data_IF_835474337385
#
_entry.id   IF_835474337385
#
_cell.length_a   1.000
_cell.length_b   1.000
_cell.length_c   1.000
_cell.angle_alpha   90.00
_cell.angle_beta   90.00
_cell.angle_gamma   90.00
#
_symmetry.space_group_name_H-M   'P 1'
#
loop_
_entity.id
_entity.type
_entity.pdbx_description
1 polymer ?
#
# COMPACT_ATOMS: atom_id res chain seq x y z
N UNK A 1 -17.88 27.18 15.89
CA UNK A 1 -18.38 25.56 15.54
C UNK A 1 -18.30 25.92 13.72
N UNK A 2 -17.28 25.43 13.37
CA UNK A 2 -16.52 25.28 11.90
C UNK A 2 -17.93 24.28 11.44
N UNK A 3 -18.71 23.98 10.62
CA UNK A 3 -19.15 22.93 9.81
C UNK A 3 -17.61 22.15 9.15
N UNK A 4 -18.01 21.01 9.51
CA UNK A 4 -17.28 19.34 8.80
C UNK A 4 -17.37 20.06 7.45
N UNK A 5 -15.60 20.16 6.46
CA UNK A 5 -15.70 20.54 4.81
C UNK A 5 -16.31 21.46 4.17
N UNK A 6 -15.97 22.81 4.86
CA UNK A 6 -16.30 23.33 3.60
C UNK A 6 -15.59 23.51 2.10
N UNK A 7 -14.43 22.83 2.27
CA UNK A 7 -13.70 21.82 1.09
C UNK A 7 -14.79 21.20 0.70
N UNK A 8 -15.43 21.40 -0.97
CA UNK A 8 -16.16 20.99 -1.65
C UNK A 8 -16.11 19.44 -1.50
N UNK A 9 -16.83 18.41 -0.90
CA UNK A 9 -17.31 16.79 -0.75
C UNK A 9 -17.18 16.15 -2.10
N UNK A 10 -17.82 16.87 -3.12
CA UNK A 10 -18.25 16.47 -4.46
C UNK A 10 -16.82 16.57 -5.16
N UNK A 11 -15.32 17.11 -4.47
CA UNK A 11 -14.00 16.71 -5.04
C UNK A 11 -13.24 16.05 -4.58
N UNK A 12 -13.87 15.28 -3.32
CA UNK A 12 -12.91 14.31 -2.43
C UNK A 12 -12.87 12.98 -3.40
N UNK A 13 -13.48 12.37 -3.90
CA UNK A 13 -13.68 10.97 -4.46
C UNK A 13 -12.88 11.43 -5.55
N UNK A 14 -12.32 10.28 -6.15
CA UNK A 14 -11.40 9.92 -7.61
C UNK A 14 -12.98 9.24 -8.08
N UNK A 15 -13.05 9.61 -9.44
CA UNK A 15 -14.18 9.08 -10.04
C UNK A 15 -12.78 7.48 -11.09
N UNK A 16 -13.66 6.52 -10.43
CA UNK A 16 -13.19 5.50 -10.99
C UNK A 16 -13.56 4.17 -11.09
N UNK A 17 -13.87 2.97 -12.41
CA UNK A 17 -14.48 1.83 -12.28
C UNK A 17 -13.98 1.42 -10.99
N UNK A 18 -13.09 1.51 -10.96
CA UNK A 18 -12.41 0.07 -9.65
C UNK A 18 -12.89 0.76 -8.36
N UNK A 19 -13.26 2.27 -8.43
CA UNK A 19 -13.33 2.65 -6.99
C UNK A 19 -14.81 2.22 -6.78
N UNK A 20 -15.90 2.19 -7.56
CA UNK A 20 -17.04 1.73 -7.97
C UNK A 20 -17.57 0.16 -7.56
N UNK A 21 -16.64 -0.46 -8.52
CA UNK A 21 -16.68 -2.10 -8.16
C UNK A 21 -16.14 -2.42 -6.68
N UNK A 22 -14.85 -1.76 -6.53
CA UNK A 22 -14.39 -2.58 -4.76
C UNK A 22 -14.66 -1.90 -3.78
N UNK A 23 -15.02 -0.61 -3.70
CA UNK A 23 -15.66 0.46 -2.70
C UNK A 23 -16.48 0.76 -2.27
N UNK A 24 -17.50 1.47 -3.18
CA UNK A 24 -18.55 2.15 -3.40
C UNK A 24 -19.60 1.14 -3.00
N UNK A 25 -20.25 1.64 -2.07
CA UNK A 25 -21.62 0.91 -1.18
C UNK A 25 -23.09 1.79 -1.29
N UNK A 26 -23.73 1.17 -1.33
CA UNK A 26 -25.48 1.84 -1.53
C UNK A 26 -25.47 2.78 -0.55
N UNK A 27 -26.21 4.03 -0.61
CA UNK A 27 -26.85 5.38 0.09
C UNK A 27 -26.47 4.60 1.52
N UNK A 28 -25.72 5.06 2.26
CA UNK A 28 -25.61 5.20 3.61
C UNK A 28 -27.19 5.04 4.20
N UNK A 29 -27.35 3.90 5.35
CA UNK A 29 -28.89 4.02 6.00
C UNK A 29 -28.63 3.38 7.77
N UNK A 30 -29.19 3.81 8.18
CA UNK A 30 -28.93 4.02 9.96
C UNK A 30 -28.89 2.84 9.87
N UNK A 31 -29.62 1.40 9.54
CA UNK A 31 -29.30 0.26 9.97
C UNK A 31 -28.23 -0.34 9.66
N UNK A 32 -27.46 0.12 8.49
CA UNK A 32 -26.14 -0.20 8.09
C UNK A 32 -25.24 0.07 8.76
N UNK A 33 -25.07 1.73 9.43
CA UNK A 33 -24.17 1.86 10.73
C UNK A 33 -24.57 1.01 12.03
N UNK A 34 -25.52 0.65 12.36
CA UNK A 34 -25.71 -0.21 13.77
C UNK A 34 -25.14 -1.21 13.82
N UNK A 35 -25.60 -1.83 12.04
CA UNK A 35 -25.13 -3.46 12.01
C UNK A 35 -23.52 -3.32 12.48
N UNK A 36 -23.15 -2.56 11.42
CA UNK A 36 -21.56 -2.51 11.36
C UNK A 36 -20.63 -1.71 13.23
N UNK A 37 -21.72 -1.46 13.61
CA UNK A 37 -20.76 -1.10 14.39
C UNK A 37 -21.04 -2.22 15.93
N UNK A 38 -22.25 -2.51 15.69
CA UNK A 38 -22.63 -3.61 16.59
C UNK A 38 -21.74 -4.94 16.15
N UNK A 39 -21.26 -4.75 14.97
CA UNK A 39 -20.37 -6.43 14.83
C UNK A 39 -19.01 -6.06 14.79
N UNK A 40 -18.55 -4.27 15.00
CA UNK A 40 -17.44 -4.22 15.29
C UNK A 40 -16.98 -4.06 16.53
N UNK A 41 -17.72 -3.81 17.61
CA UNK A 41 -18.00 -3.43 18.58
C UNK A 41 -17.59 -2.04 19.29
N UNK A 42 -17.48 -1.17 18.24
CA UNK A 42 -16.60 0.53 18.39
C UNK A 42 -17.82 1.49 17.63
N UNK A 43 -18.02 2.32 18.41
CA UNK A 43 -18.67 3.26 18.12
C UNK A 43 -18.12 4.30 16.82
N UNK A 44 -18.17 4.45 15.23
CA UNK A 44 -17.76 5.00 14.58
C UNK A 44 -17.80 6.54 14.83
N UNK A 45 -16.19 7.22 14.82
CA UNK A 45 -16.69 8.78 14.46
C UNK A 45 -17.71 9.91 13.87
N UNK A 46 -18.32 10.25 14.21
CA UNK A 46 -19.43 11.70 13.70
C UNK A 46 -18.57 12.27 12.27
N UNK A 47 -17.47 11.75 12.35
CA UNK A 47 -17.09 12.46 11.21
C UNK A 47 -16.82 11.64 9.76
N UNK A 48 -15.94 10.36 10.57
CA UNK A 48 -16.31 9.08 9.17
C UNK A 48 -17.76 9.12 8.83
N UNK A 49 -18.71 8.94 9.60
CA UNK A 49 -20.10 8.97 9.54
C UNK A 49 -20.60 9.89 8.27
N UNK A 50 -20.50 11.21 8.65
CA UNK A 50 -20.89 12.27 7.75
C UNK A 50 -19.86 12.19 6.33
N UNK A 51 -19.06 12.01 6.33
CA UNK A 51 -18.07 11.49 4.92
C UNK A 51 -18.61 10.37 4.04
N UNK A 52 -19.25 9.28 5.27
CA UNK A 52 -19.96 8.03 4.03
C UNK A 52 -21.31 8.46 3.42
N UNK A 53 -22.00 9.73 4.23
CA UNK A 53 -23.32 10.22 3.60
C UNK A 53 -23.08 10.97 2.89
N UNK A 54 -22.23 11.15 2.30
CA UNK A 54 -21.71 11.71 0.74
C UNK A 54 -21.15 10.62 -0.12
N UNK A 55 -20.48 9.59 -0.11
CA UNK A 55 -20.22 8.44 -0.39
C UNK A 55 -19.69 7.72 0.42
N UNK A 56 -20.75 6.37 0.22
CA UNK A 56 -20.23 5.14 1.63
C UNK A 56 -18.69 4.32 1.16
N UNK A 57 -17.69 4.80 1.09
CA UNK A 57 -16.60 4.22 0.75
C UNK A 57 -16.22 4.86 -0.79
N UNK A 58 -15.04 4.48 -1.12
CA UNK A 58 -13.69 5.23 -2.64
C UNK A 58 -12.20 4.99 -2.36
N UNK A 59 -12.13 5.75 -3.23
CA UNK A 59 -10.58 6.13 -3.23
C UNK A 59 -10.36 7.94 -3.34
N UNK A 60 -9.66 8.63 -1.89
CA UNK A 60 -9.86 10.56 -2.19
C UNK A 60 -8.74 10.09 -3.42
N UNK A 61 -9.18 12.15 -4.00
CA UNK A 61 -8.26 12.11 -4.99
C UNK A 61 -6.94 13.03 -4.43
N UNK A 62 -6.70 12.86 -2.92
CA UNK A 62 -6.00 13.44 -2.20
C UNK A 62 -4.98 11.94 -1.29
N UNK A 63 -4.28 11.79 -1.69
CA UNK A 63 -4.30 10.31 -1.35
C UNK A 63 -2.70 10.12 -0.21
N UNK A 64 -2.56 10.94 0.35
CA UNK A 64 -1.28 10.76 0.53
C UNK A 64 -0.97 11.67 2.03
N UNK A 65 -0.85 11.23 3.53
CA UNK A 65 -1.08 12.09 4.73
C UNK A 65 0.64 12.14 5.18
N UNK A 66 1.21 13.51 5.27
CA UNK A 66 2.48 13.88 5.50
C UNK A 66 2.97 13.30 6.92
N UNK A 67 4.21 12.51 7.38
CA UNK A 67 4.56 12.10 8.49
C UNK A 67 6.17 12.15 8.88
N UNK A 68 6.90 12.23 9.93
CA UNK A 68 7.83 12.60 10.36
C UNK A 68 7.77 11.58 10.64
N UNK A 69 7.78 10.50 10.89
CA UNK A 69 8.06 8.93 11.17
C UNK A 69 8.20 8.32 9.96
N UNK A 70 9.33 7.20 9.41
CA UNK A 70 9.47 6.50 8.27
C UNK A 70 8.72 5.48 9.06
N UNK A 71 7.97 5.02 7.85
CA UNK A 71 7.69 3.22 7.76
C UNK A 71 8.60 2.70 7.02
N UNK A 72 7.82 1.18 6.68
CA UNK A 72 8.65 0.41 5.58
C UNK A 72 8.61 0.81 4.25
N UNK A 73 7.80 1.50 4.36
CA UNK A 73 7.20 1.85 3.10
C UNK A 73 7.95 3.08 2.49
N UNK A 74 7.34 4.64 3.17
CA UNK A 74 7.86 5.75 3.16
C UNK A 74 8.78 6.36 4.38
N UNK A 75 9.43 7.25 4.22
CA UNK A 75 10.32 8.13 4.95
C UNK A 75 9.58 9.42 5.15
N UNK A 76 8.55 9.90 4.83
CA UNK A 76 7.97 10.77 5.53
C UNK A 76 6.87 11.52 4.50
N UNK A 77 5.85 9.87 4.70
CA UNK A 77 4.14 9.89 4.36
C UNK A 77 3.85 8.40 4.73
N UNK A 78 2.29 8.25 4.62
CA UNK A 78 1.94 7.47 3.90
C UNK A 78 0.99 7.42 3.09
N UNK A 79 0.83 6.64 1.91
CA UNK A 79 0.06 6.43 0.93
C UNK A 79 -1.54 6.13 1.51
N UNK A 80 -2.68 6.26 0.84
CA UNK A 80 -4.01 5.32 0.84
C UNK A 80 -4.47 5.21 -0.18
N UNK A 81 -5.05 4.02 -0.78
CA UNK A 81 -5.24 3.44 -1.91
C UNK A 81 -6.86 3.27 -2.12
N UNK A 82 -7.33 3.65 -0.67
CA UNK A 82 -9.13 3.72 -0.64
C UNK A 82 -9.31 3.83 0.71
N UNK A 83 -10.52 4.42 1.20
CA UNK A 83 -11.34 4.00 2.38
C UNK A 83 -12.63 3.39 2.23
N UNK A 84 -12.73 2.47 3.01
CA UNK A 84 -13.44 1.52 3.53
C UNK A 84 -15.15 2.25 3.39
N UNK A 85 -15.82 1.67 2.73
CA UNK A 85 -17.38 2.53 2.87
C UNK A 85 -17.91 0.90 4.58
N UNK A 86 -18.98 1.86 4.79
CA UNK A 86 -19.56 1.52 6.25
C UNK A 86 -20.57 0.17 5.39
N UNK A 87 -20.23 -1.13 5.67
CA UNK A 87 -21.06 -2.51 5.37
C UNK A 87 -20.05 -3.15 4.98
N UNK A 88 -21.20 -4.51 4.22
CA UNK A 88 -20.36 -5.70 4.40
C UNK A 88 -20.73 -6.36 2.76
N UNK A 89 -21.01 -5.17 1.54
CA UNK A 89 -21.50 -5.79 0.36
C UNK A 89 -20.22 -5.47 -0.59
N UNK A 90 -19.19 -4.98 -0.35
CA UNK A 90 -18.27 -4.14 -1.07
C UNK A 90 -16.68 -5.18 -0.82
N UNK A 91 -15.85 -6.07 -1.17
CA UNK A 91 -14.50 -6.69 -1.10
C UNK A 91 -13.72 -5.75 -0.27
N UNK A 92 -13.95 -4.22 0.35
CA UNK A 92 -13.73 -3.05 0.61
C UNK A 92 -14.40 -1.91 1.51
N UNK A 93 -14.78 -2.86 2.12
CA UNK A 93 -16.45 -2.62 3.20
C UNK A 93 -15.51 -2.73 4.77
N UNK A 94 -16.08 -1.84 5.66
CA UNK A 94 -15.96 -1.87 7.11
C UNK A 94 -15.75 -3.85 7.76
N UNK A 95 -16.92 -4.45 7.03
CA UNK A 95 -17.40 -5.36 7.19
C UNK A 95 -17.26 -6.36 6.28
N UNK A 96 -16.55 -6.44 4.81
CA UNK A 96 -16.39 -7.15 3.83
C UNK A 96 -15.92 -7.91 4.19
N UNK A 97 -15.26 -9.07 2.54
CA UNK A 97 -14.12 -9.92 2.76
C UNK A 97 -12.86 -9.61 3.05
N UNK A 98 -12.15 -8.38 3.12
CA UNK A 98 -10.76 -8.06 3.08
C UNK A 98 -11.18 -6.47 4.31
N UNK A 99 -11.99 -6.98 5.01
CA UNK A 99 -12.60 -5.75 6.23
C UNK A 99 -11.72 -5.84 7.52
N UNK A 100 -12.09 -5.24 7.99
CA UNK A 100 -11.68 -4.68 9.04
C UNK A 100 -10.76 -5.93 10.37
N UNK A 101 -12.03 -6.81 10.65
CA UNK A 101 -11.89 -8.17 11.11
C UNK A 101 -11.07 -9.35 10.47
N UNK A 102 -11.34 -9.86 9.10
CA UNK A 102 -10.00 -10.25 8.26
C UNK A 102 -8.77 -9.79 8.80
N UNK A 103 -8.29 -8.48 8.59
CA UNK A 103 -7.04 -8.02 8.88
C UNK A 103 -6.71 -8.50 10.19
N UNK A 104 -7.39 -8.78 11.22
CA UNK A 104 -7.15 -8.72 12.56
C UNK A 104 -6.70 -10.44 12.76
N UNK A 105 -8.29 -11.16 12.20
CA UNK A 105 -8.07 -12.47 12.27
C UNK A 105 -7.53 -13.65 11.80
N UNK A 106 -6.90 -13.27 10.60
CA UNK A 106 -6.26 -13.78 9.28
C UNK A 106 -5.15 -13.25 9.28
N UNK A 107 -4.50 -11.64 9.13
CA UNK A 107 -3.49 -11.65 8.70
C UNK A 107 -2.80 -10.91 10.53
N UNK A 108 -3.22 -11.15 11.44
CA UNK A 108 -2.94 -10.82 12.85
C UNK A 108 -2.59 -9.62 13.24
N UNK A 109 -3.42 -8.49 12.72
CA UNK A 109 -3.26 -7.05 13.16
C UNK A 109 -3.68 -6.44 14.53
N UNK A 110 -3.11 -5.84 15.42
CA UNK A 110 -3.21 -5.81 16.49
C UNK A 110 -4.71 -5.28 16.70
N UNK A 111 -5.71 -5.96 17.75
CA UNK A 111 -7.19 -5.24 17.50
C UNK A 111 -7.08 -4.46 18.66
N UNK A 112 -6.57 -3.43 17.89
CA UNK A 112 -6.93 -1.91 18.76
C UNK A 112 -7.80 -1.04 18.61
N UNK A 113 -8.91 -1.85 17.45
CA UNK A 113 -9.69 -0.88 16.65
C UNK A 113 -10.48 -0.94 15.56
N UNK A 114 -10.68 -0.27 14.49
CA UNK A 114 -11.42 -0.58 13.36
C UNK A 114 -10.50 0.28 12.05
N UNK A 115 -9.88 -1.13 11.68
CA UNK A 115 -8.81 -0.91 10.19
C UNK A 115 -9.86 -0.44 8.96
N UNK A 116 -9.72 0.96 8.40
CA UNK A 116 -10.57 1.38 7.42
C UNK A 116 -10.73 2.19 5.91
N UNK A 117 -8.75 1.95 6.00
CA UNK A 117 -8.01 2.60 4.95
C UNK A 117 -7.24 1.75 4.37
N UNK A 118 -6.97 1.22 3.42
CA UNK A 118 -6.17 0.91 2.39
C UNK A 118 -5.02 1.59 2.32
N UNK A 119 -3.82 0.66 2.11
CA UNK A 119 -2.43 1.08 1.67
C UNK A 119 -2.32 0.57 0.24
N UNK A 120 -1.42 1.39 -0.79
CA UNK A 120 -1.06 0.19 -1.77
C UNK A 120 0.13 -0.92 -1.52
N UNK A 121 0.00 -1.40 -0.26
CA UNK A 121 1.01 -2.80 -0.15
C UNK A 121 -0.11 -3.80 -0.02
N UNK A 122 -1.15 -3.63 -0.51
CA UNK A 122 -1.94 -4.69 -0.73
C UNK A 122 -2.55 -5.21 0.91
N UNK A 123 -2.34 -4.33 1.74
CA UNK A 123 -2.61 -4.77 3.63
C UNK A 123 -1.39 -5.01 4.23
N UNK A 124 -0.35 -5.06 3.69
CA UNK A 124 1.27 -5.36 4.57
C UNK A 124 1.15 -4.03 5.03
N UNK A 125 0.18 -2.65 4.97
CA UNK A 125 -0.27 -1.74 6.06
C UNK A 125 -1.45 -1.31 5.89
N UNK A 126 -1.77 -0.71 6.80
CA UNK A 126 -3.34 -0.16 6.89
C UNK A 126 -3.64 0.89 8.24
N UNK A 127 -4.63 1.79 7.78
CA UNK A 127 -4.96 2.92 8.14
C UNK A 127 -6.02 2.33 9.37
N UNK A 128 -5.53 2.50 10.69
CA UNK A 128 -6.56 2.29 11.86
C UNK A 128 -7.44 3.50 12.95
N UNK A 129 -8.94 3.29 12.99
CA UNK A 129 -9.10 3.99 13.95
C UNK A 129 -8.80 3.13 15.14
N UNK A 130 -7.53 3.51 16.39
CA UNK A 130 -7.69 3.37 17.25
C UNK A 130 -8.23 3.81 18.62
N UNK A 131 -8.66 3.02 19.46
CA UNK A 131 -9.45 2.86 20.57
C UNK A 131 -8.67 2.60 21.64
N UNK A 132 -7.74 2.50 21.84
CA UNK A 132 -7.32 1.93 23.09
C UNK A 132 -7.00 3.35 24.04
N UNK A 133 -6.68 4.22 23.94
CA UNK A 133 -7.02 5.51 24.59
C UNK A 133 -8.44 5.97 25.32
N UNK A 134 -9.15 5.88 24.22
CA UNK A 134 -10.36 6.47 24.67
C UNK A 134 -11.86 5.43 24.57
N UNK A 135 -11.20 4.26 24.56
CA UNK A 135 -12.44 3.08 24.71
C UNK A 135 -13.56 3.35 23.28
N UNK A 136 -13.90 2.14 23.40
CA UNK A 136 -15.21 1.77 22.34
C UNK A 136 -16.05 2.71 21.67
N UNK A 137 -16.66 3.38 22.88
CA UNK A 137 -17.27 4.22 22.88
C UNK A 137 -16.95 5.92 22.20
N UNK A 138 -15.57 5.87 22.37
CA UNK A 138 -14.73 7.57 22.52
C UNK A 138 -14.36 8.22 20.91
N UNK A 139 -13.97 8.86 20.83
CA UNK A 139 -13.37 9.86 19.44
C UNK A 139 -11.74 8.96 19.58
N UNK A 140 -11.73 8.09 18.55
CA UNK A 140 -10.37 7.23 18.17
C UNK A 140 -9.75 8.27 17.51
N UNK A 141 -8.46 8.15 18.15
CA UNK A 141 -6.79 9.08 17.05
C UNK A 141 -6.95 7.63 15.49
N UNK A 142 -6.46 8.30 14.47
CA UNK A 142 -6.26 8.09 13.48
C UNK A 142 -4.36 7.21 13.50
N UNK A 143 -3.99 6.08 13.13
CA UNK A 143 -3.10 5.37 13.60
C UNK A 143 -2.66 4.74 11.77
N UNK A 144 -1.34 4.52 11.46
CA UNK A 144 -1.03 3.52 10.37
C UNK A 144 -0.37 2.40 11.25
N UNK A 145 -0.38 1.29 10.85
CA UNK A 145 -0.21 -0.04 11.01
C UNK A 145 0.72 -0.48 10.07
N UNK A 146 2.04 -0.84 10.38
CA UNK A 146 2.80 -1.42 9.68
C UNK A 146 3.06 -3.32 9.86
N UNK A 147 2.91 -3.91 8.99
CA UNK A 147 2.98 -5.02 8.96
C UNK A 147 4.13 -5.85 8.83
N UNK A 148 5.40 -5.27 8.11
CA UNK A 148 6.47 -5.40 7.73
C UNK A 148 7.48 -5.22 8.60
N UNK A 149 7.17 -4.24 9.62
CA UNK A 149 7.91 -3.51 10.37
C UNK A 149 7.09 -3.99 12.22
N UNK A 150 6.97 -4.96 11.98
CA UNK A 150 6.43 -6.19 13.43
C UNK A 150 5.23 -5.29 13.91
N UNK A 151 4.29 -5.03 13.33
CA UNK A 151 2.80 -3.78 13.14
C UNK A 151 2.86 -2.60 13.92
N UNK A 152 4.36 -1.89 13.49
CA UNK A 152 4.80 -0.66 14.44
C UNK A 152 3.31 0.01 14.25
N UNK A 153 2.80 1.00 15.48
CA UNK A 153 1.89 1.98 15.57
C UNK A 153 2.59 3.00 15.30
N UNK A 154 2.27 3.79 13.66
CA UNK A 154 2.70 5.31 13.94
C UNK A 154 1.26 6.28 13.76
N UNK A 155 1.53 6.89 14.96
CA UNK A 155 0.29 8.41 14.98
C UNK A 155 0.34 8.83 13.54
N UNK A 156 -0.82 9.12 13.25
CA UNK A 156 -1.49 10.14 12.22
C UNK A 156 -2.01 11.76 12.44
N UNK A 157 -3.08 11.20 13.47
CA UNK A 157 -4.14 12.59 13.69
C UNK A 157 -4.51 12.19 14.83
N UNK A 158 -5.11 13.07 15.85
CA UNK A 158 -6.41 13.13 16.69
C UNK A 158 -7.42 12.92 16.59
N UNK A 159 -7.93 12.53 15.52
CA UNK A 159 -8.98 12.08 15.05
C UNK A 159 -9.42 12.41 13.68
N UNK A 160 -10.25 11.41 13.13
CA UNK A 160 -10.70 11.03 11.67
C UNK A 160 -10.61 12.59 11.21
N UNK A 161 -11.79 13.54 11.40
CA UNK A 161 -11.73 15.23 10.70
C UNK A 161 -10.06 15.46 10.37
N UNK A 162 -9.18 15.68 11.33
CA UNK A 162 -8.06 15.90 11.34
C UNK A 162 -7.13 15.24 10.60
N UNK A 163 -7.26 13.91 10.39
CA UNK A 163 -6.64 12.81 9.66
C UNK A 163 -6.84 13.46 8.14
N UNK A 164 -8.62 13.05 7.43
CA UNK A 164 -8.90 13.72 6.64
C UNK A 164 -8.54 15.35 5.76
N UNK A 165 -8.49 15.87 7.04
CA UNK A 165 -8.02 17.43 6.36
C UNK A 165 -6.46 17.85 6.13
N UNK A 166 -5.82 16.56 6.57
CA UNK A 166 -4.29 16.59 6.63
C UNK A 166 -4.09 16.00 5.18
N UNK A 167 -5.25 15.44 4.84
CA UNK A 167 -4.39 14.69 3.20
C UNK A 167 -3.91 15.44 2.64
N UNK A 168 -3.18 15.34 1.19
CA UNK A 168 -2.18 16.08 0.29
C UNK A 168 -2.18 14.92 -0.62
N UNK A 169 -1.94 15.91 -2.13
CA UNK A 169 -2.01 15.04 -2.90
C UNK A 169 -0.61 14.26 -3.24
N UNK A 170 -0.90 12.93 -3.40
CA UNK A 170 0.64 11.88 -3.45
C UNK A 170 1.79 12.21 -4.32
N UNK A 171 1.41 13.35 -5.31
CA UNK A 171 2.84 13.92 -6.50
C UNK A 171 3.53 14.70 -5.59
N UNK A 172 3.37 15.10 -4.27
CA UNK A 172 4.07 16.43 -3.69
C UNK A 172 5.18 15.44 -2.84
N UNK A 173 5.13 13.84 -3.20
CA UNK A 173 6.22 13.25 -2.67
C UNK A 173 7.15 11.89 -4.00
N UNK A 174 6.41 12.57 -4.76
CA UNK A 174 7.26 11.74 -5.98
C UNK A 174 9.05 12.72 -6.27
N UNK A 175 8.49 13.71 -6.30
CA UNK A 175 10.46 14.46 -6.66
C UNK A 175 11.36 14.43 -5.28
N UNK A 176 10.92 13.87 -4.30
CA UNK A 176 11.74 13.27 -3.18
C UNK A 176 11.52 11.66 -3.24
N UNK A 177 10.78 11.05 -3.68
CA UNK A 177 11.17 9.58 -4.04
C UNK A 177 12.28 9.57 -5.16
N UNK A 178 11.58 10.33 -6.14
CA UNK A 178 12.69 10.44 -7.57
C UNK A 178 14.37 10.79 -7.03
N UNK A 179 14.47 12.00 -6.74
CA UNK A 179 15.95 11.76 -5.24
C UNK A 179 16.30 10.69 -4.78
N UNK A 180 15.51 10.30 -4.22
CA UNK A 180 16.13 9.02 -3.06
C UNK A 180 16.41 8.21 -3.88
N UNK A 181 16.08 7.74 -5.18
CA UNK A 181 16.18 6.49 -6.41
C UNK A 181 17.52 6.82 -7.43
N UNK A 182 17.70 8.50 -7.14
CA UNK A 182 18.87 9.25 -7.85
C UNK A 182 20.33 8.79 -6.73
N UNK A 183 19.79 8.38 -5.15
CA UNK A 183 20.43 7.96 -4.28
C UNK A 183 20.73 6.42 -4.20
N UNK A 184 20.40 5.71 -4.80
CA UNK A 184 20.14 4.36 -4.62
C UNK A 184 21.68 3.81 -4.41
N UNK A 185 21.99 3.35 -3.70
CA UNK A 185 23.71 2.71 -3.41
C UNK A 185 22.90 1.65 -3.94
N UNK A 186 23.74 1.25 -5.06
CA UNK A 186 24.23 -0.16 -5.76
C UNK A 186 25.42 -0.61 -5.75
N UNK A 187 25.33 -1.00 -4.68
CA UNK A 187 26.92 -2.29 -4.01
C UNK A 187 27.29 -3.48 -5.05
N UNK A 188 27.00 -3.07 -6.17
CA UNK A 188 27.44 -4.35 -7.36
C UNK A 188 28.23 -5.84 -6.96
N UNK A 189 28.97 -5.46 -5.96
CA UNK A 189 30.24 -6.12 -5.50
C UNK A 189 29.33 -7.24 -4.44
N UNK A 190 28.23 -6.59 -3.14
CA UNK A 190 27.66 -7.16 -2.44
C UNK A 190 26.52 -7.53 -2.73
N UNK A 191 25.44 -7.34 -3.98
CA UNK A 191 24.29 -7.79 -4.08
C UNK A 191 24.10 -9.54 -4.60
N UNK A 192 23.11 -10.17 -4.00
CA UNK A 192 22.95 -11.54 -3.88
C UNK A 192 21.61 -11.45 -4.48
N UNK A 193 21.54 -12.18 -5.87
CA UNK A 193 19.59 -12.06 -6.54
C UNK A 193 19.93 -13.71 -6.38
N UNK A 194 18.19 -14.15 -6.25
CA UNK A 194 17.51 -15.72 -6.47
C UNK A 194 16.11 -15.21 -6.94
N UNK A 195 15.68 -16.16 -7.45
CA UNK A 195 13.84 -15.93 -7.37
C UNK A 195 14.02 -16.58 -6.24
N UNK A 196 12.41 -16.10 -5.97
CA UNK A 196 11.60 -16.88 -4.57
C UNK A 196 9.54 -16.86 -5.46
N UNK A 197 9.24 -17.69 -4.52
CA UNK A 197 8.08 -17.16 -4.73
C UNK A 197 7.14 -17.46 -3.27
N UNK A 198 6.22 -16.50 -3.25
CA UNK A 198 5.49 -16.29 -1.74
C UNK A 198 4.72 -18.15 -1.56
N UNK A 199 4.42 -18.38 -2.11
CA UNK A 199 3.41 -20.05 -1.73
C UNK A 199 4.15 -20.72 -2.74
N UNK A 200 5.47 -21.69 -2.12
CA UNK A 200 6.13 -22.54 -3.19
C UNK A 200 5.02 -24.40 -3.68
N UNK A 201 4.26 -23.76 -2.99
CA UNK A 201 3.33 -24.83 -3.63
C UNK A 201 2.10 -24.71 -4.43
N UNK A 202 1.56 -23.82 -4.01
CA UNK A 202 0.80 -23.13 -5.30
C UNK A 202 1.28 -22.42 -6.32
N UNK A 203 2.80 -22.08 -6.27
CA UNK A 203 3.49 -21.44 -7.16
C UNK A 203 3.17 -20.57 -7.61
N UNK A 204 2.79 -19.32 -6.84
CA UNK A 204 1.91 -17.87 -6.64
C UNK A 204 2.83 -16.97 -6.26
N UNK A 205 2.98 -15.73 -6.69
CA UNK A 205 3.97 -14.80 -6.25
C UNK A 205 5.17 -15.10 -6.51
N UNK A 206 6.06 -14.60 -8.00
CA UNK A 206 7.16 -14.96 -8.02
C UNK A 206 7.67 -13.83 -8.32
N UNK A 207 8.82 -13.23 -7.97
CA UNK A 207 9.87 -12.78 -7.46
C UNK A 207 11.21 -12.83 -7.72
N UNK A 208 11.76 -11.74 -8.06
CA UNK A 208 13.54 -11.50 -8.22
C UNK A 208 13.39 -10.77 -6.53
N UNK A 209 14.23 -11.77 -5.67
CA UNK A 209 14.73 -11.21 -4.55
C UNK A 209 16.35 -10.76 -4.59
N UNK A 210 16.50 -9.55 -4.24
CA UNK A 210 17.82 -8.87 -4.09
C UNK A 210 18.14 -8.51 -3.12
N UNK A 211 19.42 -8.97 -2.58
CA UNK A 211 19.42 -8.44 -1.33
C UNK A 211 21.25 -7.80 -1.35
N UNK A 212 21.49 -6.90 -0.81
CA UNK A 212 22.89 -6.01 -0.61
C UNK A 212 23.58 -6.30 0.94
N UNK A 213 24.79 -5.58 1.37
CA UNK A 213 25.63 -5.26 2.50
C UNK A 213 25.29 -3.79 2.28
N UNK A 214 25.20 -2.94 3.42
CA UNK A 214 25.67 -1.86 3.69
C UNK A 214 26.81 -1.35 4.61
N UNK A 215 27.57 -0.72 4.79
CA UNK A 215 28.61 -0.03 5.95
C UNK A 215 27.77 0.53 7.03
N UNK A 216 27.84 0.33 8.11
CA UNK A 216 27.40 1.34 8.86
C UNK A 216 26.91 2.81 8.95
N UNK A 217 27.86 3.62 7.82
CA UNK A 217 27.51 4.68 7.54
C UNK A 217 27.01 5.12 6.40
N UNK A 218 26.31 3.87 6.29
CA UNK A 218 25.56 4.14 4.18
C UNK A 218 24.45 3.24 4.96
N UNK A 219 23.14 4.57 3.98
CA UNK A 219 21.70 3.98 4.48
C UNK A 219 21.22 3.73 3.07
N UNK A 220 20.09 2.83 2.86
CA UNK A 220 19.55 2.49 1.01
C UNK A 220 18.92 0.98 1.76
N UNK A 221 18.63 0.63 0.58
CA UNK A 221 17.37 -1.30 0.64
C UNK A 221 18.78 -2.11 1.11
N UNK A 222 18.05 -2.86 1.74
CA UNK A 222 19.18 -4.37 2.31
C UNK A 222 18.48 -5.34 1.27
N UNK A 223 16.91 -5.28 1.15
CA UNK A 223 16.30 -6.77 0.61
C UNK A 223 15.41 -5.36 -0.66
N UNK A 224 15.18 -6.24 -1.20
CA UNK A 224 14.20 -5.43 -2.52
C UNK A 224 13.71 -7.04 -2.99
N UNK A 225 12.07 -6.46 -3.51
CA UNK A 225 11.03 -8.02 -3.95
C UNK A 225 10.97 -7.02 -5.44
N UNK A 226 11.04 -7.68 -6.54
CA UNK A 226 10.74 -7.30 -7.93
C UNK A 226 9.91 -8.22 -8.57
N UNK A 227 8.64 -8.35 -8.44
CA UNK A 227 7.56 -9.26 -9.04
C UNK A 227 8.17 -9.38 -10.42
N UNK A 228 8.11 -10.59 -11.02
CA UNK A 228 8.45 -11.25 -12.55
C UNK A 228 7.38 -11.98 -12.75
N UNK A 229 6.67 -11.92 -14.49
CA UNK A 229 5.47 -12.77 -14.76
C UNK A 229 5.68 -14.23 -13.95
N UNK A 230 4.73 -15.02 -13.76
CA UNK A 230 4.05 -16.04 -13.25
C UNK A 230 5.27 -16.92 -14.14
N UNK A 231 4.42 -17.17 -15.84
CA UNK A 231 5.26 -17.85 -16.66
C UNK A 231 6.14 -17.12 -17.15
N UNK A 232 7.11 -16.90 -16.56
CA UNK A 232 8.72 -16.35 -16.74
C UNK A 232 9.65 -17.85 -15.82
N UNK A 233 10.44 -18.51 -16.89
CA UNK A 233 11.02 -19.42 -16.59
C UNK A 233 12.38 -18.71 -16.66
N UNK A 234 12.65 -18.52 -15.39
CA UNK A 234 14.43 -18.16 -15.17
C UNK A 234 15.35 -19.89 -14.94
N UNK A 235 16.16 -19.60 -15.97
CA UNK A 235 16.72 -20.66 -15.81
C UNK A 235 18.45 -19.96 -15.22
N UNK A 236 18.81 -19.02 -15.26
CA UNK A 236 20.05 -18.54 -14.85
C UNK A 236 19.77 -17.12 -14.54
N UNK A 237 20.74 -16.58 -13.26
CA UNK A 237 20.95 -14.80 -12.78
C UNK A 237 22.36 -15.02 -12.75
N UNK A 238 23.10 -13.67 -13.37
CA UNK A 238 24.04 -13.94 -13.51
C UNK A 238 24.72 -12.08 -13.09
N UNK A 239 25.44 -12.53 -12.27
CA UNK A 239 25.98 -10.63 -11.48
C UNK A 239 27.81 -10.68 -12.48
N UNK A 240 27.29 -9.31 -13.32
CA UNK A 240 28.67 -9.04 -13.74
C UNK A 240 28.94 -7.67 -14.10
N UNK A 241 29.89 -7.38 -13.48
CA UNK A 241 30.20 -5.89 -13.38
C UNK A 241 29.26 -5.09 -12.87
N UNK A 242 28.82 -5.18 -11.82
CA UNK A 242 27.54 -4.86 -11.03
C UNK A 242 26.00 -4.75 -12.11
N UNK A 243 25.83 -5.69 -12.84
CA UNK A 243 24.81 -5.85 -13.65
C UNK A 243 24.38 -7.16 -13.06
N UNK A 244 22.84 -7.14 -12.53
CA UNK A 244 22.01 -8.23 -12.63
C UNK A 244 21.57 -8.99 -13.68
N UNK A 245 21.34 -10.07 -14.31
CA UNK A 245 20.90 -9.87 -15.60
C UNK A 245 19.85 -11.75 -15.45
N UNK A 246 18.56 -11.36 -15.21
CA UNK A 246 18.31 -12.92 -15.67
C UNK A 246 18.23 -13.55 -16.85
N UNK A 247 18.24 -14.90 -17.28
CA UNK A 247 17.88 -15.00 -18.52
C UNK A 247 16.93 -15.89 -18.88
N UNK A 248 15.81 -15.89 -19.21
CA UNK A 248 14.53 -16.55 -19.07
C UNK A 248 14.25 -17.40 -20.14
N UNK A 249 14.12 -18.40 -20.15
CA UNK A 249 13.89 -19.67 -21.55
C UNK A 249 12.56 -19.36 -22.33
N UNK A 250 11.93 -18.33 -22.18
CA UNK A 250 10.93 -17.78 -22.62
C UNK A 250 10.39 -16.31 -22.91
N UNK A 251 10.91 -15.61 -22.58
CA UNK A 251 11.08 -14.12 -22.33
C UNK A 251 12.09 -12.94 -22.83
N UNK A 252 13.18 -13.86 -23.43
CA UNK A 252 14.69 -13.43 -23.22
C UNK A 252 15.02 -12.90 -22.08
N UNK A 253 16.26 -11.81 -22.31
CA UNK A 253 17.20 -11.28 -21.51
C UNK A 253 16.20 -10.39 -20.55
N UNK A 254 16.48 -9.93 -19.51
CA UNK A 254 16.77 -8.43 -18.56
C UNK A 254 17.70 -8.42 -17.69
N UNK A 255 17.96 -7.29 -17.59
CA UNK A 255 18.86 -6.90 -16.96
C UNK A 255 18.90 -5.30 -15.83
N UNK A 256 19.21 -5.45 -14.75
CA UNK A 256 19.23 -4.27 -13.34
C UNK A 256 20.66 -3.43 -13.44
N UNK A 257 20.69 -2.57 -13.75
CA UNK A 257 21.64 -1.74 -12.60
C UNK A 257 21.52 -0.57 -12.17
N UNK A 258 22.26 0.00 -11.63
CA UNK A 258 21.60 1.06 -10.75
C UNK A 258 20.81 2.46 -11.30
N UNK A 259 21.10 2.32 -12.98
CA UNK A 259 20.00 3.28 -14.04
C UNK A 259 18.70 3.27 -13.76
N UNK A 260 18.46 1.85 -13.92
CA UNK A 260 17.33 1.39 -14.13
C UNK A 260 16.42 0.39 -13.36
N UNK A 261 17.31 0.32 -12.20
CA UNK A 261 16.33 -0.29 -10.76
C UNK A 261 15.13 0.11 -10.58
N UNK A 262 15.29 1.54 -9.97
CA UNK A 262 14.82 2.20 -9.35
C UNK A 262 13.22 2.62 -10.25
N UNK A 263 13.30 2.90 -11.75
CA UNK A 263 11.99 2.86 -12.16
C UNK A 263 10.94 1.73 -12.34
N UNK A 264 12.25 0.73 -12.57
CA UNK A 264 11.36 -0.92 -12.76
C UNK A 264 10.52 -0.55 -11.00
N UNK A 265 11.12 -0.62 -10.26
CA UNK A 265 10.72 -0.96 -8.87
C UNK A 265 9.33 0.17 -8.66
N UNK A 266 9.69 1.26 -8.86
CA UNK A 266 8.50 1.96 -8.79
C UNK A 266 7.54 1.72 -9.61
N UNK A 267 7.09 1.30 -10.65
CA UNK A 267 6.47 1.09 -11.66
C UNK A 267 5.64 -0.07 -11.43
N UNK A 268 6.85 -1.44 -10.93
CA UNK A 268 6.18 -2.31 -10.08
C UNK A 268 5.24 -2.02 -8.88
N UNK A 269 5.24 -1.22 -8.16
CA UNK A 269 5.13 -0.98 -7.05
C UNK A 269 3.23 0.07 -7.45
N UNK A 270 3.53 0.58 -8.04
CA UNK A 270 2.17 1.46 -8.55
C UNK A 270 1.18 0.67 -9.41
N UNK A 271 1.33 -0.49 -9.74
CA UNK A 271 1.11 -1.45 -10.57
C UNK A 271 -0.09 -2.02 -9.43
N UNK A 272 -0.05 -2.68 -7.89
CA UNK A 272 -0.22 -3.10 -7.16
C UNK A 272 0.06 -4.76 -6.60
N UNK A 273 -0.73 -5.46 -6.09
CA UNK A 273 0.48 -6.61 -5.80
C UNK A 273 -0.61 -7.51 -7.00
N UNK A 274 -1.42 -7.22 -7.60
CA UNK A 274 -2.25 -8.02 -8.84
C UNK A 274 -2.08 -7.69 -10.52
N UNK A 275 -0.57 -7.39 -10.42
CA UNK A 275 -0.33 -6.50 -11.47
C UNK A 275 -0.35 -8.47 -12.18
N UNK A 276 -0.96 -7.97 -13.51
CA UNK A 276 -1.23 -9.18 -14.23
C UNK A 276 0.26 -9.44 -15.18
N UNK A 277 0.76 -10.99 -15.95
CA UNK A 277 1.94 -11.19 -15.96
C UNK A 277 2.27 -9.72 -17.37
N UNK A 278 1.06 -9.95 -18.40
CA UNK A 278 1.04 -9.10 -18.69
C UNK A 278 1.74 -7.34 -19.04
N UNK A 279 0.98 -7.12 -17.37
CA UNK A 279 1.78 -5.85 -17.03
C UNK A 279 3.12 -5.65 -16.34
N UNK A 280 3.37 -6.70 -15.89
CA UNK A 280 4.93 -6.77 -15.57
C UNK A 280 5.67 -7.25 -16.57
N UNK A 281 5.74 -7.82 -17.51
CA UNK A 281 6.35 -8.08 -18.63
C UNK A 281 6.67 -6.63 -19.17
N UNK A 282 5.49 -6.22 -19.36
CA UNK A 282 5.40 -4.63 -20.01
C UNK A 282 6.42 -3.26 -19.31
N UNK A 283 6.27 -3.98 -17.77
CA UNK A 283 7.75 -3.17 -16.95
C UNK A 283 8.65 -3.23 -17.37
N UNK A 284 8.87 -5.18 -16.94
CA UNK A 284 10.54 -5.35 -17.01
C UNK A 284 11.26 -5.11 -18.35
N UNK A 285 10.08 -5.44 -19.90
CA UNK A 285 10.44 -4.89 -20.51
C UNK A 285 10.87 -2.85 -21.19
N UNK A 286 10.35 -2.61 -20.20
CA UNK A 286 10.69 -0.71 -20.67
C UNK A 286 11.51 -0.38 -20.22
N UNK A 287 11.92 -1.06 -19.18
CA UNK A 287 13.22 -0.54 -18.52
C UNK A 287 14.10 -1.45 -18.04
N UNK A 288 14.36 -2.65 -18.06
CA UNK A 288 15.52 -3.96 -18.18
C UNK A 288 15.48 -4.91 -19.25
N UNK A 289 14.67 -4.87 -20.50
CA UNK A 289 14.94 -5.93 -21.45
C UNK A 289 16.43 -5.32 -22.07
N UNK A 290 17.39 -6.11 -22.87
CA UNK A 290 18.24 -5.95 -23.67
C UNK A 290 17.37 -6.15 -25.29
N UNK A 291 18.16 -5.07 -25.73
CA UNK A 291 18.02 -5.15 -27.45
C UNK A 291 18.82 -5.97 -27.76
N UNK A 292 18.51 -6.89 -28.33
CA UNK A 292 19.78 -7.83 -29.35
C UNK A 292 20.44 -7.12 -30.05
#
# INVERSE_FOLDING_TARGET
>A
MRRFVEANLAEFWKDSDYAREEYVLPSLTISMIENVQDRLGYRLPSAYIELMRFQNGGIPKKSAFPTATPTSWAENHVALSGIMGIGDEKVYSLCGELGSQFMIAEWGYPPIGVYFGNCPSAGHDMICLDYRKCGPSGDPAVVHVDQENDHTITHLADNFETFIGGLVDAAQFDEVEDQHLAELIWHADSINAHIQRDDEFLRIGQYLHLSQTLSPTETGWLNMKLSIPEHWSVHSITLRNGVVCLQTDNAGMYCLTRDNVGGLSFELLEGGHDNSDDLLQAVWSKHAAIDD
#
